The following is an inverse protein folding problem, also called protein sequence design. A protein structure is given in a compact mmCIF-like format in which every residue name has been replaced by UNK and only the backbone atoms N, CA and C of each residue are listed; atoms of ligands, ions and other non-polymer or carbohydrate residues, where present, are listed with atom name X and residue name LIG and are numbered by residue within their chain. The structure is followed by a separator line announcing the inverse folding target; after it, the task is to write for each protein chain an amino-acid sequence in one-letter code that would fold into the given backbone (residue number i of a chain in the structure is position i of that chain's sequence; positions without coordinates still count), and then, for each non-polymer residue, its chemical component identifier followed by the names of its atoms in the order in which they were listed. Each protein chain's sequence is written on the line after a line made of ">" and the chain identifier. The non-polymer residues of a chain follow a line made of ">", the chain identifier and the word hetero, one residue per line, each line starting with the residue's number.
data_IF_529419286816
#
_entry.id   IF_529419286816
#
_cell.length_a   1.000
_cell.length_b   1.000
_cell.length_c   1.000
_cell.angle_alpha   90.00
_cell.angle_beta   90.00
_cell.angle_gamma   90.00
#
_symmetry.space_group_name_H-M   'P 1'
#
loop_
_entity.id
_entity.type
_entity.pdbx_description
1 polymer ?
#
# COMPACT_ATOMS: atom_id res chain seq x y z
N UNK A 1 -10.02 -5.80 5.72
CA UNK A 1 -10.57 -5.68 7.75
C UNK A 1 -9.44 -4.74 8.76
N UNK A 2 -8.02 -4.82 8.32
CA UNK A 2 -7.53 -3.46 8.95
C UNK A 2 -7.47 -2.20 9.18
N UNK A 3 -7.76 -1.49 7.54
CA UNK A 3 -8.29 -0.43 8.19
C UNK A 3 -9.47 0.05 8.77
N UNK A 4 -10.77 -0.88 8.52
CA UNK A 4 -11.86 -0.82 9.12
C UNK A 4 -11.62 -1.06 10.50
N UNK A 5 -10.89 -2.34 11.30
CA UNK A 5 -10.62 -2.74 12.99
C UNK A 5 -10.05 -1.42 13.23
N UNK A 6 -8.87 -1.23 12.76
CA UNK A 6 -8.00 0.31 13.36
C UNK A 6 -8.51 1.64 13.46
N UNK A 7 -9.32 2.10 12.59
CA UNK A 7 -10.57 3.67 12.58
C UNK A 7 -12.17 2.92 13.19
N UNK A 8 -12.57 1.92 13.83
CA UNK A 8 -13.66 1.69 14.14
C UNK A 8 -12.89 1.54 15.84
N UNK A 9 -11.74 1.23 16.11
CA UNK A 9 -11.21 1.24 17.61
C UNK A 9 -10.96 2.71 18.33
N UNK A 10 -10.19 3.38 16.85
CA UNK A 10 -9.46 4.63 17.56
C UNK A 10 -10.52 5.55 17.39
N UNK A 11 -10.98 5.67 16.36
CA UNK A 11 -12.45 6.72 16.06
C UNK A 11 -13.52 6.52 17.42
N UNK A 12 -13.68 5.10 17.48
CA UNK A 12 -15.22 5.00 18.09
C UNK A 12 -15.00 4.92 19.78
N UNK A 13 -13.81 3.76 20.44
CA UNK A 13 -13.22 3.12 21.35
C UNK A 13 -12.37 4.01 21.87
N UNK A 14 -11.48 4.51 21.47
CA UNK A 14 -10.59 4.98 22.11
C UNK A 14 -10.50 6.86 22.16
N UNK A 15 -11.26 6.83 21.45
CA UNK A 15 -11.99 8.78 21.11
C UNK A 15 -11.18 9.21 20.48
N UNK A 16 -10.15 9.01 19.96
CA UNK A 16 -9.26 9.76 18.92
C UNK A 16 -9.10 10.17 17.81
N UNK A 17 -9.17 11.48 17.13
CA UNK A 17 -9.14 11.77 15.80
C UNK A 17 -8.13 11.83 14.98
N UNK A 18 -8.35 10.83 14.17
CA UNK A 18 -7.52 10.21 12.70
C UNK A 18 -8.03 10.20 11.73
N UNK A 19 -6.94 10.26 10.64
CA UNK A 19 -7.46 10.80 9.14
C UNK A 19 -7.42 8.95 9.12
N UNK A 20 -8.20 8.10 8.35
CA UNK A 20 -8.06 6.99 7.92
C UNK A 20 -7.80 6.73 6.28
N UNK A 21 -6.64 6.55 5.95
CA UNK A 21 -6.37 6.84 4.23
C UNK A 21 -6.62 5.23 3.53
N UNK A 22 -7.26 4.49 2.90
CA UNK A 22 -7.49 4.00 1.97
C UNK A 22 -6.12 3.54 0.64
N UNK A 23 -6.08 2.84 0.75
CA UNK A 23 -5.36 2.77 -0.57
C UNK A 23 -5.78 1.59 -1.39
N UNK A 24 -5.68 1.92 -2.95
CA UNK A 24 -5.94 0.91 -3.74
C UNK A 24 -5.23 1.32 -5.34
N UNK A 25 -5.15 0.13 -6.18
CA UNK A 25 -4.44 0.54 -7.38
C UNK A 25 -5.57 1.62 -7.96
N UNK A 26 -4.39 1.90 -8.92
CA UNK A 26 -5.00 3.20 -9.71
C UNK A 26 -5.91 2.50 -11.27
N UNK A 27 -5.71 1.30 -11.57
CA UNK A 27 -6.34 0.22 -12.72
C UNK A 27 -7.81 -0.30 -12.43
N UNK A 28 -8.09 -0.39 -10.56
CA UNK A 28 -8.94 -0.85 -10.01
C UNK A 28 -9.50 0.02 -8.86
N UNK A 29 -10.31 0.91 -9.24
CA UNK A 29 -10.44 2.22 -8.44
C UNK A 29 -11.58 2.27 -7.56
N UNK A 30 -12.25 0.89 -7.17
CA UNK A 30 -13.22 0.61 -7.05
C UNK A 30 -14.05 1.50 -5.78
N UNK A 31 -12.96 1.71 -4.62
CA UNK A 31 -13.34 2.34 -3.59
C UNK A 31 -13.30 3.81 -3.38
N UNK A 32 -12.77 4.28 -4.32
CA UNK A 32 -12.94 5.45 -5.26
C UNK A 32 -14.31 5.58 -5.93
N UNK A 33 -14.90 5.12 -6.98
CA UNK A 33 -15.90 4.82 -7.39
C UNK A 33 -17.25 4.73 -6.70
N UNK A 34 -16.88 3.88 -5.66
CA UNK A 34 -17.95 3.54 -4.90
C UNK A 34 -18.10 4.69 -4.05
N UNK A 35 -17.48 5.51 -3.85
CA UNK A 35 -17.60 6.96 -2.99
C UNK A 35 -18.44 7.85 -3.88
N UNK A 36 -18.11 7.88 -5.11
CA UNK A 36 -18.70 8.89 -5.60
C UNK A 36 -19.74 8.62 -6.49
N UNK A 37 -20.11 7.58 -6.26
CA UNK A 37 -21.38 6.95 -6.41
C UNK A 37 -21.33 6.70 -7.83
N UNK A 38 -20.40 6.11 -8.29
CA UNK A 38 -20.32 5.98 -10.01
C UNK A 38 -20.18 4.45 -9.97
N UNK A 39 -20.38 3.70 -10.89
CA UNK A 39 -20.66 1.98 -11.99
C UNK A 39 -18.95 1.98 -11.22
N UNK A 40 -18.86 0.79 -10.53
CA UNK A 40 -17.63 -0.07 -10.57
C UNK A 40 -17.19 -1.16 -11.73
N UNK A 41 -16.06 -0.39 -11.92
CA UNK A 41 -15.62 -0.94 -13.20
C UNK A 41 -14.01 -1.63 -12.64
N UNK A 42 -13.45 -2.43 -12.07
CA UNK A 42 -12.54 -3.03 -11.66
C UNK A 42 -11.86 -3.32 -13.18
N UNK A 43 -10.35 -3.62 -12.42
CA UNK A 43 -9.20 -3.64 -13.67
C UNK A 43 -8.16 -4.32 -13.16
N UNK A 44 -7.52 -5.29 -14.63
CA UNK A 44 -6.36 -6.14 -13.65
C UNK A 44 -5.36 -4.97 -13.13
N UNK A 45 -4.63 -5.87 -12.37
CA UNK A 45 -3.38 -5.11 -11.91
C UNK A 45 -2.71 -6.34 -11.04
N UNK A 46 -1.20 -5.56 -11.31
CA UNK A 46 -0.06 -6.32 -10.48
C UNK A 46 -0.08 -6.41 -8.61
N UNK A 47 -0.57 -5.26 -8.17
CA UNK A 47 -0.34 -5.35 -6.36
C UNK A 47 -1.18 -6.27 -5.75
N UNK A 48 -0.35 -7.73 -5.60
CA UNK A 48 -1.37 -8.57 -4.52
C UNK A 48 -1.56 -7.85 -3.34
N UNK A 49 -2.51 -8.55 -2.97
CA UNK A 49 -3.18 -7.97 -1.79
C UNK A 49 -4.25 -7.09 -1.38
N UNK A 50 -3.97 -6.52 -2.02
CA UNK A 50 -5.05 -5.13 -2.55
C UNK A 50 -6.17 -5.30 -3.50
N UNK A 51 -7.31 -4.17 -3.83
CA UNK A 51 -7.53 -4.07 -5.03
C UNK A 51 -8.80 -5.28 -5.35
N UNK A 52 -9.19 -5.99 -4.93
CA UNK A 52 -10.24 -7.23 -5.13
C UNK A 52 -11.26 -7.24 -6.05
N UNK A 53 -11.54 -5.83 -6.63
CA UNK A 53 -12.16 -5.76 -7.68
C UNK A 53 -14.00 -5.31 -7.46
N UNK A 54 -14.15 -5.53 -6.28
CA UNK A 54 -15.11 -5.33 -5.70
C UNK A 54 -15.11 -4.60 -3.64
N UNK A 55 -16.13 -3.97 -3.34
CA UNK A 55 -16.12 -3.32 -2.16
C UNK A 55 -16.06 -5.12 -0.75
N UNK A 56 -15.10 -5.36 -0.33
CA UNK A 56 -15.15 -6.34 0.31
C UNK A 56 -16.56 -6.11 1.58
N UNK A 57 -17.05 -7.31 2.45
CA UNK A 57 -18.32 -6.98 3.32
C UNK A 57 -17.48 -6.27 4.67
N UNK A 58 -15.97 -6.85 4.70
CA UNK A 58 -15.39 -6.57 6.26
C UNK A 58 -14.93 -4.99 5.70
N UNK A 59 -15.15 -4.21 4.61
CA UNK A 59 -14.89 -2.87 4.60
C UNK A 59 -15.55 -1.78 4.80
N UNK A 60 -15.47 -1.33 5.77
CA UNK A 60 -16.29 -0.05 6.51
C UNK A 60 -15.97 1.19 5.56
N UNK A 61 -16.98 1.73 4.78
CA UNK A 61 -16.60 3.01 3.78
C UNK A 61 -16.77 4.38 4.47
N UNK A 62 -17.97 4.15 5.70
CA UNK A 62 -18.25 5.15 6.56
C UNK A 62 -16.11 5.40 7.29
N UNK A 63 -15.84 4.83 7.99
CA UNK A 63 -14.41 5.18 9.02
C UNK A 63 -13.57 5.60 7.56
N UNK A 64 -13.78 5.44 6.33
CA UNK A 64 -12.24 6.04 5.52
C UNK A 64 -13.10 7.10 5.37
N UNK A 65 -11.84 7.90 5.34
CA UNK A 65 -11.87 9.37 5.36
C UNK A 65 -11.24 10.13 3.78
N UNK A 66 -10.11 9.23 3.55
CA UNK A 66 -9.76 9.64 2.50
C UNK A 66 -9.03 8.64 1.30
N UNK A 67 -9.10 8.24 -0.34
CA UNK A 67 -8.33 7.13 -0.59
C UNK A 67 -7.30 7.79 -1.63
N UNK A 68 -6.08 6.94 -1.54
CA UNK A 68 -5.11 7.18 -2.02
C UNK A 68 -5.09 6.01 -3.84
N UNK A 69 -4.80 6.80 -5.07
CA UNK A 69 -4.39 5.63 -5.89
C UNK A 69 -3.27 5.69 -6.11
N UNK A 70 -2.69 4.08 -6.47
CA UNK A 70 -1.60 4.12 -6.58
C UNK A 70 -0.78 2.94 -7.79
N UNK A 71 -0.17 3.18 -8.71
CA UNK A 71 0.36 2.66 -10.11
C UNK A 71 0.99 1.25 -9.53
N UNK A 72 0.55 0.39 -10.31
CA UNK A 72 1.81 -0.89 -10.62
C UNK A 72 3.24 -0.48 -10.00
N UNK A 73 3.83 0.36 -10.77
CA UNK A 73 5.32 0.54 -11.24
C UNK A 73 5.51 1.28 -10.29
N UNK A 74 4.80 2.41 -9.35
CA UNK A 74 4.98 3.04 -8.00
C UNK A 74 5.60 2.02 -6.92
N UNK A 75 4.55 1.02 -6.94
CA UNK A 75 4.22 0.12 -6.03
C UNK A 75 5.05 -1.13 -5.82
N UNK A 76 5.71 -1.44 -7.24
CA UNK A 76 7.17 -2.20 -7.51
C UNK A 76 8.26 -1.64 -7.03
N UNK A 77 8.37 -0.54 -7.36
CA UNK A 77 9.85 0.45 -7.21
C UNK A 77 9.89 0.86 -5.46
N UNK A 78 8.41 0.95 -5.50
CA UNK A 78 8.80 1.92 -3.56
C UNK A 78 9.25 0.44 -2.80
N UNK A 79 8.51 -0.73 -3.55
CA UNK A 79 8.48 -2.09 -2.54
C UNK A 79 10.61 -1.96 -2.41
N UNK A 80 10.87 -2.02 -3.76
CA UNK A 80 12.26 -2.27 -4.23
C UNK A 80 13.27 -1.27 -3.23
N UNK A 81 13.01 -0.11 -3.06
CA UNK A 81 13.71 0.88 -2.57
C UNK A 81 13.56 0.72 -1.15
N UNK A 82 12.24 0.82 -0.44
CA UNK A 82 12.41 0.16 1.09
C UNK A 82 13.29 -1.50 1.10
N UNK A 83 13.58 -2.04 0.35
CA UNK A 83 13.84 -3.31 0.41
C UNK A 83 16.06 -2.54 0.18
N UNK A 84 15.98 -1.85 -0.56
CA UNK A 84 17.52 -1.37 -0.96
C UNK A 84 18.17 -0.28 0.08
N UNK A 85 17.28 0.48 0.55
CA UNK A 85 17.60 2.33 0.85
C UNK A 85 17.31 2.07 2.47
N UNK A 86 16.39 1.16 3.10
CA UNK A 86 16.30 0.82 4.80
C UNK A 86 16.12 -0.75 5.04
N UNK A 87 16.54 -1.23 3.87
CA UNK A 87 16.46 -2.86 4.50
C UNK A 87 15.25 -3.69 5.13
N UNK A 88 14.47 -3.50 4.51
CA UNK A 88 12.66 -3.33 4.43
C UNK A 88 12.74 -4.61 3.61
N UNK A 89 12.26 -5.89 3.71
CA UNK A 89 12.18 -6.80 2.87
C UNK A 89 10.26 -6.65 2.62
N UNK A 90 9.48 -5.94 2.19
CA UNK A 90 8.74 -5.93 2.23
C UNK A 90 7.46 -6.21 0.71
N UNK A 91 6.39 -6.91 0.94
CA UNK A 91 5.84 -7.20 -0.46
C UNK A 91 5.41 -5.93 -1.55
N UNK A 92 4.30 -6.15 -2.30
CA UNK A 92 4.65 -4.82 -3.72
C UNK A 92 3.05 -4.16 -2.85
N UNK A 93 2.01 -4.56 -2.39
CA UNK A 93 1.04 -3.93 -1.52
C UNK A 93 1.94 -2.65 -0.07
N UNK A 94 2.92 -3.53 0.43
CA UNK A 94 3.46 -2.56 1.29
C UNK A 94 4.09 -1.34 0.47
N UNK A 95 4.67 -1.32 -0.33
CA UNK A 95 5.23 -0.29 -1.36
C UNK A 95 4.31 0.52 -1.92
N UNK A 96 2.80 0.23 -2.30
CA UNK A 96 1.68 0.73 -2.69
C UNK A 96 1.39 1.67 -1.41
N UNK A 97 1.10 1.10 -0.29
CA UNK A 97 1.53 1.42 0.96
C UNK A 97 1.91 2.86 1.42
N UNK A 98 3.78 2.41 1.23
CA UNK A 98 4.15 3.93 1.27
C UNK A 98 4.31 4.64 0.70
N UNK A 99 3.89 4.37 -0.98
CA UNK A 99 3.57 5.44 -1.73
C UNK A 99 2.90 6.76 -1.43
N UNK A 100 1.44 6.36 -1.11
CA UNK A 100 0.71 6.80 -0.61
C UNK A 100 0.53 7.45 1.30
N UNK A 101 1.63 7.18 1.73
CA UNK A 101 1.90 8.02 2.80
C UNK A 101 3.24 8.68 3.17
N UNK A 102 3.85 8.81 2.03
CA UNK A 102 5.01 9.85 1.35
C UNK A 102 4.05 10.83 0.45
N UNK A 103 3.63 10.41 -0.33
CA UNK A 103 2.67 11.56 -0.91
C UNK A 103 1.81 12.34 0.24
N UNK A 104 1.25 11.97 1.32
CA UNK A 104 0.73 12.54 2.05
C UNK A 104 1.82 13.50 3.18
N UNK A 105 3.09 12.75 3.49
CA UNK A 105 3.70 13.37 4.15
C UNK A 105 4.46 15.00 3.50
N UNK A 106 4.32 14.79 1.75
CA UNK A 106 4.60 15.89 1.10
C UNK A 106 4.22 16.95 1.19
N UNK A 107 2.57 16.64 1.36
CA UNK A 107 1.16 18.22 1.50
C UNK A 107 1.54 18.87 2.70
N UNK A 108 1.51 20.09 3.06
CA UNK A 108 1.64 21.18 3.87
C UNK A 108 0.95 20.87 5.37
N UNK A 109 -0.40 20.57 5.03
CA UNK A 109 -1.70 19.88 5.58
C UNK A 109 -1.21 19.00 6.38
N UNK A 110 -0.05 18.16 6.31
CA UNK A 110 0.40 16.69 6.75
C UNK A 110 1.83 17.08 8.14
N UNK A 111 2.25 18.51 7.30
CA UNK A 111 3.56 18.69 8.53
C UNK A 111 3.23 18.44 9.78
N UNK A 112 4.44 18.07 10.24
CA UNK A 112 4.53 17.74 11.51
C UNK A 112 2.94 16.58 12.51
N UNK A 113 2.47 15.88 10.97
CA UNK A 113 1.58 14.94 12.24
C UNK A 113 2.66 13.97 11.70
N UNK A 114 1.93 12.30 12.97
CA UNK A 114 2.27 11.66 12.35
C UNK A 114 1.44 10.90 11.46
N UNK A 115 2.34 9.68 10.52
CA UNK A 115 1.60 9.10 9.92
C UNK A 115 1.98 7.63 9.99
N UNK A 116 1.02 6.93 10.27
CA UNK A 116 1.55 5.29 10.30
C UNK A 116 0.68 4.54 9.31
N UNK A 117 1.78 3.48 8.81
CA UNK A 117 1.72 2.73 7.60
C UNK A 117 1.33 0.91 8.23
N UNK A 118 0.85 0.31 7.63
CA UNK A 118 1.11 -1.11 7.64
C UNK A 118 1.89 -2.19 6.55
N UNK A 119 2.55 -2.52 7.05
CA UNK A 119 3.59 -3.28 5.88
C UNK A 119 3.03 -4.37 6.07
N UNK A 120 1.85 -5.32 5.45
CA UNK A 120 1.77 -6.41 6.10
C UNK A 120 2.21 -8.08 5.58
N UNK A 121 3.27 -7.84 4.82
CA UNK A 121 3.70 -9.12 4.19
C UNK A 121 4.96 -8.56 3.82
N UNK A 122 6.25 -9.73 3.58
CA UNK A 122 7.70 -9.84 3.15
C UNK A 122 7.58 -10.28 1.79
N UNK A 123 9.34 -9.99 1.30
CA UNK A 123 9.12 -9.76 -0.25
C UNK A 123 9.08 -11.14 -0.62
N UNK A 124 9.36 -12.31 0.33
CA UNK A 124 10.10 -13.88 -0.08
C UNK A 124 8.82 -14.43 -0.83
N UNK A 125 7.67 -13.78 -0.52
CA UNK A 125 6.35 -14.17 -1.43
C UNK A 125 6.00 -14.03 -3.21
N UNK A 126 7.17 -12.88 -3.41
CA UNK A 126 6.95 -12.31 -4.68
C UNK A 126 8.62 -12.48 -5.16
N UNK A 127 8.92 -13.64 -5.00
CA UNK A 127 10.71 -13.61 -5.93
C UNK A 127 10.22 -14.53 -6.86
N UNK A 128 8.98 -15.04 -7.28
CA UNK A 128 8.91 -15.52 -8.63
C UNK A 128 7.84 -14.27 -9.32
N UNK A 129 7.58 -13.33 -8.81
CA UNK A 129 6.69 -11.97 -9.43
C UNK A 129 7.52 -11.04 -10.12
N UNK A 130 7.02 -10.10 -10.80
CA UNK A 130 7.18 -8.89 -11.76
C UNK A 130 7.98 -8.06 -10.52
N UNK A 131 8.03 -8.20 -9.52
CA UNK A 131 9.01 -7.23 -8.24
C UNK A 131 10.37 -7.45 -8.58
N UNK A 132 10.49 -8.81 -8.84
CA UNK A 132 12.04 -9.18 -8.77
C UNK A 132 12.47 -9.77 -10.27
N UNK A 133 11.36 -9.09 -11.11
CA UNK A 133 11.70 -10.61 -12.77
C UNK A 133 13.09 -9.08 -13.35
N UNK A 134 13.80 -7.99 -12.84
CA UNK A 134 15.43 -7.71 -13.52
C UNK A 134 16.52 -7.44 -11.95
N UNK A 135 16.00 -8.31 -11.32
CA UNK A 135 16.91 -8.86 -9.92
C UNK A 135 17.58 -10.04 -10.64
N UNK A 136 18.96 -9.72 -10.56
CA UNK A 136 20.24 -10.81 -11.12
C UNK A 136 19.84 -11.72 -9.86
N UNK A 137 19.77 -13.27 -10.19
CA UNK A 137 19.87 -14.30 -9.92
C UNK A 137 20.90 -15.06 -9.36
N UNK A 138 22.35 -14.87 -10.21
CA UNK A 138 23.31 -15.23 -10.43
C UNK A 138 24.10 -14.69 -8.52
N UNK A 139 24.60 -15.64 -8.00
CA UNK A 139 25.40 -15.79 -6.87
C UNK A 139 27.03 -14.62 -7.77
N UNK A 140 26.56 -13.41 -7.09
CA UNK A 140 27.98 -12.69 -6.99
C UNK A 140 28.85 -13.25 -6.46
N UNK A 141 29.97 -13.54 -7.18
CA UNK A 141 31.10 -14.05 -6.39
C UNK A 141 31.90 -12.58 -6.02
N UNK A 142 32.05 -12.25 -4.98
CA UNK A 142 33.02 -11.51 -4.26
C UNK A 142 34.34 -11.71 -4.91
N UNK A 143 35.04 -11.15 -4.87
CA UNK A 143 36.47 -11.68 -5.09
C UNK A 143 37.11 -11.38 -3.28
N UNK A 144 37.31 -12.51 -3.04
CA UNK A 144 38.05 -12.75 -1.27
C UNK A 144 38.96 -11.73 -1.29
N UNK A 145 39.24 -10.78 -1.49
CA UNK A 145 40.41 -10.06 -0.75
C UNK A 145 41.36 -10.28 0.23
N UNK A 146 42.42 -11.19 -0.20
CA UNK A 146 43.06 -11.43 1.15
C UNK A 146 43.72 -10.54 1.93
#
# INVERSE_FOLDING_TARGET
>A
GTITGVSRYIKNEAGKAIESVAVEPSHSPVITQTLNGEAVKPGPHKIQGIGAGFIPKNLDLSVVDKVEQVTNDESVEMALRLAKEEGLLVGISCGAAAVAAIRLAEQEEYAGKTIVVVLPDLAERYLSSVMFADVPTGIIEQPVTA
#
